data_IF_677305841374
#
_entry.id   IF_677305841374
#
_cell.length_a   1.000
_cell.length_b   1.000
_cell.length_c   1.000
_cell.angle_alpha   90.00
_cell.angle_beta   90.00
_cell.angle_gamma   90.00
#
_symmetry.space_group_name_H-M   'P 1'
#
loop_
_entity.id
_entity.type
_entity.pdbx_description
1 polymer ?
#
# COMPACT_ATOMS: atom_id res chain seq x y z
N UNK A 1 18.21 2.27 1.84
CA UNK A 1 17.38 3.25 1.60
C UNK A 1 16.37 2.94 2.20
N UNK A 2 14.94 4.20 2.40
CA UNK A 2 13.97 4.40 3.24
C UNK A 2 12.61 3.50 2.43
N UNK A 3 12.17 2.82 3.27
CA UNK A 3 10.80 2.46 2.84
C UNK A 3 9.58 3.77 3.03
N UNK A 4 8.63 3.66 2.47
CA UNK A 4 7.62 4.90 2.09
C UNK A 4 6.33 3.54 1.82
N UNK A 5 5.37 3.99 3.03
CA UNK A 5 4.09 3.49 2.34
C UNK A 5 3.49 4.45 2.00
N UNK A 6 2.86 3.67 0.78
CA UNK A 6 1.89 5.09 -0.05
C UNK A 6 0.27 4.40 -0.24
N UNK A 7 -0.25 5.03 0.66
CA UNK A 7 -1.96 4.48 0.92
C UNK A 7 -2.98 5.50 0.49
N UNK A 8 -4.08 5.02 0.41
CA UNK A 8 -5.58 5.50 -0.10
C UNK A 8 -6.49 5.20 1.06
N UNK A 9 -8.05 5.59 1.78
CA UNK A 9 -8.23 4.81 2.33
C UNK A 9 -9.08 3.88 2.12
N UNK A 10 -10.32 2.92 2.60
CA UNK A 10 -10.93 2.67 1.75
C UNK A 10 -12.44 3.78 1.85
N UNK A 11 -13.40 3.95 0.68
CA UNK A 11 -14.02 4.77 -0.16
C UNK A 11 -13.54 5.83 -1.26
N UNK A 12 -11.88 5.94 -0.93
CA UNK A 12 -11.61 7.10 -1.47
C UNK A 12 -11.90 7.08 -3.00
N UNK A 13 -12.16 6.00 -3.50
CA UNK A 13 -12.76 5.88 -5.08
C UNK A 13 -14.30 5.40 -5.26
N UNK A 14 -15.17 6.04 -4.64
CA UNK A 14 -16.36 5.59 -4.33
C UNK A 14 -17.02 6.61 -5.10
N UNK A 15 -16.38 7.68 -5.47
CA UNK A 15 -16.67 8.68 -6.52
C UNK A 15 -16.58 8.31 -7.83
N UNK A 16 -15.92 6.97 -8.23
CA UNK A 16 -15.89 6.53 -9.55
C UNK A 16 -16.62 5.69 -10.27
N UNK A 17 -17.34 5.80 -11.52
CA UNK A 17 -18.26 4.49 -11.66
C UNK A 17 -17.79 2.96 -11.95
N UNK A 18 -18.32 2.06 -11.53
CA UNK A 18 -17.94 0.73 -11.95
C UNK A 18 -17.04 0.27 -13.42
N UNK A 19 -17.34 1.17 -13.71
CA UNK A 19 -16.86 1.08 -15.95
C UNK A 19 -15.95 1.58 -15.38
N UNK A 20 -15.47 2.43 -14.70
CA UNK A 20 -14.18 3.40 -14.38
C UNK A 20 -12.96 2.48 -14.03
N UNK A 21 -13.29 1.53 -13.08
CA UNK A 21 -12.53 1.20 -12.17
C UNK A 21 -11.43 -0.27 -13.05
N UNK A 22 -11.70 -0.58 -14.01
CA UNK A 22 -10.78 -1.53 -15.32
C UNK A 22 -9.56 -0.37 -15.32
N UNK A 23 -9.92 0.93 -16.21
CA UNK A 23 -8.87 1.76 -16.17
C UNK A 23 -8.03 2.48 -15.49
N UNK A 24 -8.57 2.25 -14.42
CA UNK A 24 -7.82 2.87 -13.07
C UNK A 24 -7.06 2.21 -12.68
N UNK A 25 -7.46 0.66 -13.23
CA UNK A 25 -6.71 -0.33 -12.33
C UNK A 25 -5.16 -0.64 -13.52
N UNK A 26 -5.87 -0.56 -14.68
CA UNK A 26 -4.40 -0.14 -15.60
C UNK A 26 -3.86 0.63 -15.79
N UNK A 27 -4.07 2.05 -15.04
CA UNK A 27 -3.25 2.98 -15.08
C UNK A 27 -2.58 2.94 -13.69
N UNK A 28 -2.88 2.62 -12.74
CA UNK A 28 -2.29 1.77 -11.76
C UNK A 28 -0.85 0.93 -11.76
N UNK A 29 -1.23 0.11 -12.52
CA UNK A 29 -0.68 -1.26 -13.18
C UNK A 29 0.79 -0.75 -13.74
N UNK A 30 0.76 0.44 -14.77
CA UNK A 30 1.06 1.04 -15.39
C UNK A 30 2.54 1.93 -14.69
N UNK A 31 1.83 2.61 -13.50
CA UNK A 31 2.78 3.26 -12.22
C UNK A 31 3.85 2.38 -11.82
N UNK A 32 3.10 0.66 -11.17
CA UNK A 32 4.16 0.02 -10.44
C UNK A 32 4.96 -0.45 -11.68
N UNK A 33 4.76 -0.78 -13.03
CA UNK A 33 5.67 -1.43 -13.70
C UNK A 33 6.73 0.39 -14.03
N UNK A 34 6.10 1.02 -14.13
CA UNK A 34 7.39 1.97 -13.76
C UNK A 34 8.22 2.03 -12.35
N UNK A 35 7.90 2.07 -11.56
CA UNK A 35 8.77 1.62 -10.21
C UNK A 35 9.26 0.52 -9.97
N UNK A 36 8.83 -0.79 -10.38
CA UNK A 36 9.44 -1.86 -10.58
C UNK A 36 10.63 -1.88 -11.58
N UNK A 37 10.28 -1.31 -12.49
CA UNK A 37 11.73 -0.90 -13.50
C UNK A 37 12.58 0.30 -13.18
N UNK A 38 12.39 1.05 -12.19
CA UNK A 38 13.33 2.00 -11.68
C UNK A 38 13.62 1.17 -10.27
N UNK A 39 13.41 -0.19 -10.20
CA UNK A 39 14.15 -0.77 -8.74
C UNK A 39 13.65 -0.10 -7.89
N UNK A 40 12.42 0.60 -6.90
CA UNK A 40 12.07 1.00 -5.77
C UNK A 40 11.26 0.78 -5.93
N UNK A 41 10.16 -0.34 -6.52
CA UNK A 41 9.04 -0.80 -5.90
C UNK A 41 9.02 -2.48 -5.01
N UNK A 42 9.09 -2.58 -3.41
CA UNK A 42 9.13 -3.45 -2.78
C UNK A 42 8.03 -4.12 -3.49
N UNK A 43 6.29 -3.91 -2.69
CA UNK A 43 5.10 -4.74 -2.95
C UNK A 43 4.21 -3.32 -2.82
N UNK A 44 2.75 -3.94 -2.89
CA UNK A 44 1.42 -3.22 -3.15
C UNK A 44 0.25 -4.19 -3.46
N UNK A 45 -1.05 -3.97 -3.12
CA UNK A 45 -2.24 -4.52 -3.16
C UNK A 45 -3.35 -3.17 -3.08
N UNK A 46 -4.00 -3.57 -3.50
CA UNK A 46 -5.81 -3.07 -2.81
C UNK A 46 -6.07 -4.13 -2.51
N UNK A 47 -7.16 -3.45 -1.40
CA UNK A 47 -7.55 -4.58 0.26
C UNK A 47 -9.01 -4.72 -0.43
N UNK A 48 -9.36 -5.92 0.03
CA UNK A 48 -11.22 -6.75 -0.47
C UNK A 48 -11.95 -5.68 0.78
N UNK A 49 -12.96 -5.30 0.33
CA UNK A 49 -13.77 -4.31 1.20
C UNK A 49 -14.50 -5.64 2.23
N UNK A 50 -14.95 -5.02 3.27
CA UNK A 50 -15.21 -6.00 3.98
C UNK A 50 -14.64 -7.35 4.43
N UNK A 51 -13.91 -7.34 4.35
CA UNK A 51 -12.87 -8.86 4.59
C UNK A 51 -11.97 -8.82 5.85
N UNK A 52 -12.20 -7.89 6.45
CA UNK A 52 -10.87 -8.27 7.56
C UNK A 52 -11.62 -9.28 8.83
N UNK A 53 -10.52 -9.72 9.54
CA UNK A 53 -10.97 -9.85 10.75
C UNK A 53 -9.87 -9.70 11.48
N UNK A 54 -10.39 -9.92 13.16
CA UNK A 54 -9.61 -9.22 14.34
C UNK A 54 -8.54 -10.12 14.87
N UNK A 55 -7.49 -10.54 15.35
CA UNK A 55 -7.39 -11.41 16.00
C UNK A 55 -6.32 -10.88 16.95
N UNK A 56 -6.79 -10.68 18.41
CA UNK A 56 -6.94 -10.50 19.98
C UNK A 56 -5.39 -11.29 20.62
N UNK A 57 -4.74 -10.41 21.77
CA UNK A 57 -3.56 -11.24 22.11
C UNK A 57 -3.68 -12.02 22.80
N UNK A 58 -5.05 -13.06 23.24
CA UNK A 58 -5.34 -14.32 23.36
C UNK A 58 -5.87 -15.10 22.45
N UNK A 59 -5.64 -14.35 21.20
CA UNK A 59 -5.83 -15.47 20.11
C UNK A 59 -7.43 -15.51 19.82
N UNK A 60 -8.13 -14.84 20.07
CA UNK A 60 -9.68 -14.63 19.73
C UNK A 60 -9.86 -13.81 18.62
N UNK A 61 -10.70 -14.80 17.83
CA UNK A 61 -10.84 -13.92 16.01
C UNK A 61 -11.99 -13.22 16.37
N UNK A 62 -12.41 -12.12 15.64
CA UNK A 62 -13.56 -11.88 15.08
C UNK A 62 -13.99 -11.45 13.60
N UNK A 63 -15.16 -10.55 13.49
CA UNK A 63 -14.94 -10.09 12.32
C UNK A 63 -14.55 -8.82 12.56
N UNK A 64 -13.66 -8.47 11.26
CA UNK A 64 -13.41 -6.63 11.62
C UNK A 64 -13.66 -5.72 10.35
N UNK A 65 -13.38 -4.63 10.69
CA UNK A 65 -12.83 -3.91 11.03
C UNK A 65 -12.93 -3.41 12.54
N UNK A 66 -12.17 -3.34 13.25
CA UNK A 66 -12.06 -3.06 14.69
C UNK A 66 -11.16 -1.76 15.04
N UNK A 67 -12.10 -0.67 15.56
CA UNK A 67 -12.96 -0.37 15.98
C UNK A 67 -13.64 -0.23 14.30
N UNK A 68 -15.32 -0.67 14.83
CA UNK A 68 -16.29 -0.32 12.83
C UNK A 68 -16.11 1.25 12.57
N UNK A 69 -15.92 2.06 13.15
CA UNK A 69 -16.23 3.50 13.29
C UNK A 69 -14.66 3.82 12.20
N UNK A 70 -13.51 3.50 12.20
CA UNK A 70 -12.37 4.04 11.74
C UNK A 70 -12.01 3.86 10.23
N UNK A 71 -11.73 4.96 9.35
CA UNK A 71 -11.03 4.78 8.09
C UNK A 71 -9.98 3.44 8.22
N UNK A 72 -10.64 2.63 7.01
CA UNK A 72 -9.59 1.49 7.14
C UNK A 72 -8.79 1.90 5.61
N UNK A 73 -7.54 0.98 5.51
CA UNK A 73 -6.66 0.98 4.41
C UNK A 73 -7.38 0.35 3.40
N UNK A 74 -7.58 1.07 2.34
CA UNK A 74 -7.91 0.64 0.98
C UNK A 74 -7.02 -0.14 0.33
N UNK A 75 -6.17 0.04 -0.02
CA UNK A 75 -5.13 -0.14 -0.54
C UNK A 75 -3.57 0.93 -0.53
N UNK A 76 -2.66 0.05 -0.92
CA UNK A 76 -1.78 0.81 -0.84
C UNK A 76 -0.44 -0.10 -1.48
N UNK A 77 0.82 0.93 -1.58
CA UNK A 77 2.36 0.61 -2.09
C UNK A 77 3.50 0.51 -1.35
N UNK A 78 4.58 -0.23 -1.22
CA UNK A 78 5.43 -0.17 -0.31
C UNK A 78 6.60 0.14 -1.32
N UNK A 79 7.20 1.92 -1.29
CA UNK A 79 8.63 1.93 -2.41
C UNK A 79 9.75 2.06 -1.19
N UNK A 80 11.09 1.78 -1.94
CA UNK A 80 12.41 1.85 -1.29
C UNK A 80 13.10 3.05 -1.87
N UNK A 81 12.99 4.27 -1.48
CA UNK A 81 13.87 5.08 -2.05
C UNK A 81 14.57 6.00 -1.45
N UNK A 82 16.22 6.72 -1.78
CA UNK A 82 16.74 7.59 -1.07
C UNK A 82 16.24 8.44 -0.49
N UNK A 83 15.47 8.81 -0.54
CA UNK A 83 14.74 10.18 0.02
C UNK A 83 13.20 10.50 -0.04
N UNK A 84 12.39 11.66 0.80
CA UNK A 84 11.32 11.25 1.08
C UNK A 84 10.56 12.12 -0.21
N UNK A 85 11.43 13.08 -0.85
CA UNK A 85 11.08 13.87 -1.73
C UNK A 85 10.82 12.72 -2.87
N UNK A 86 11.22 11.70 -3.65
CA UNK A 86 11.14 10.77 -4.28
C UNK A 86 9.51 9.92 -3.87
N UNK A 87 9.75 9.47 -2.65
CA UNK A 87 8.77 8.99 -2.58
C UNK A 87 7.63 9.62 -2.58
N UNK A 88 7.31 10.92 -2.36
CA UNK A 88 6.15 11.94 -2.60
C UNK A 88 6.05 11.83 -4.30
N UNK A 89 7.03 12.19 -4.76
CA UNK A 89 6.91 11.97 -6.23
C UNK A 89 6.73 10.61 -7.03
N UNK A 90 6.26 9.35 -6.56
CA UNK A 90 5.93 8.22 -6.63
C UNK A 90 4.14 8.23 -6.03
N UNK A 91 4.26 9.35 -4.73
CA UNK A 91 2.44 8.92 -4.47
C UNK A 91 2.04 10.15 -5.65
N UNK A 92 2.43 11.10 -6.15
CA UNK A 92 1.87 11.78 -7.02
C UNK A 92 1.38 11.05 -8.51
N UNK A 93 2.45 9.94 -8.73
CA UNK A 93 1.95 9.41 -9.97
C UNK A 93 0.36 8.31 -9.32
N UNK A 94 0.76 7.70 -8.35
CA UNK A 94 -0.27 7.15 -7.58
C UNK A 94 -1.30 7.28 -7.67
N UNK A 95 -1.66 8.86 -7.18
CA UNK A 95 -2.75 9.57 -7.04
C UNK A 95 -3.45 9.74 -8.08
N UNK A 96 -2.93 10.00 -9.50
CA UNK A 96 -3.53 10.44 -10.86
C UNK A 96 -3.52 9.28 -11.35
N UNK A 97 -3.05 7.94 -11.25
CA UNK A 97 -4.02 6.60 -12.08
C UNK A 97 -4.94 6.41 -11.09
N UNK A 98 -4.63 6.34 -9.80
CA UNK A 98 -5.68 5.76 -8.61
C UNK A 98 -6.97 6.75 -8.58
N UNK A 99 -6.69 7.95 -8.96
CA UNK A 99 -7.69 9.81 -9.28
C UNK A 99 -7.97 9.60 -7.82
N UNK A 100 -7.85 9.24 -6.71
CA UNK A 100 -7.72 9.43 -5.53
C UNK A 100 -6.75 9.90 -4.54
N UNK A 101 -6.66 10.70 -3.75
CA UNK A 101 -5.24 11.10 -2.97
C UNK A 101 -4.40 10.17 -2.13
N UNK A 102 -3.25 10.07 -1.66
CA UNK A 102 -2.57 9.35 -1.37
C UNK A 102 -2.19 9.62 -0.34
N UNK A 103 -1.86 9.09 0.68
CA UNK A 103 -1.08 9.35 2.29
C UNK A 103 0.31 8.74 2.13
N UNK A 104 1.50 9.58 2.34
CA UNK A 104 2.56 8.82 2.17
C UNK A 104 3.09 9.19 4.31
N UNK A 105 3.56 7.86 4.34
CA UNK A 105 4.55 7.39 5.55
C UNK A 105 5.26 6.99 5.65
N UNK A 106 6.70 7.29 6.14
CA UNK A 106 7.84 6.79 6.21
C UNK A 106 7.88 5.52 7.60
N UNK A 107 8.41 4.09 6.80
CA UNK A 107 8.12 3.26 7.63
C UNK A 107 9.28 2.62 8.56
N UNK A 108 9.09 2.56 9.93
CA UNK A 108 10.49 2.56 10.78
C UNK A 108 11.42 1.35 10.52
N UNK A 109 12.97 1.34 10.66
CA UNK A 109 13.71 0.38 10.19
C UNK A 109 13.66 -0.34 11.10
N UNK A 110 13.72 -1.46 10.67
CA UNK A 110 13.59 -3.00 11.35
C UNK A 110 15.18 -3.79 10.91
N UNK A 111 16.36 -3.67 11.35
CA UNK A 111 17.68 -3.95 11.38
C UNK A 111 17.67 -5.64 11.32
N UNK A 112 16.58 -5.96 12.50
CA UNK A 112 16.84 -7.38 12.95
C UNK A 112 15.92 -8.37 11.66
N UNK A 113 15.02 -7.73 11.50
CA UNK A 113 13.64 -8.18 10.61
C UNK A 113 14.67 -8.43 9.52
N UNK A 114 14.89 -7.45 8.99
CA UNK A 114 16.02 -7.11 7.34
C UNK A 114 16.62 -8.11 7.05
N UNK A 115 17.55 -8.41 8.34
CA UNK A 115 18.01 -9.82 8.22
C UNK A 115 17.92 -10.84 8.09
N UNK A 116 17.29 -11.28 9.21
CA UNK A 116 16.19 -12.77 9.04
C UNK A 116 16.03 -12.63 7.43
N UNK A 117 15.20 -11.96 6.90
CA UNK A 117 14.92 -11.97 5.60
C UNK A 117 15.77 -12.19 4.61
N UNK A 118 16.99 -11.60 4.63
CA UNK A 118 18.36 -11.80 4.13
C UNK A 118 18.73 -13.26 4.07
N UNK A 119 18.54 -14.13 5.21
CA UNK A 119 19.00 -14.90 5.61
C UNK A 119 18.19 -16.16 4.80
N UNK A 120 17.09 -16.10 4.83
CA UNK A 120 15.67 -16.90 4.35
C UNK A 120 16.34 -16.78 2.59
N UNK A 121 16.46 -16.08 2.11
CA UNK A 121 16.58 -15.78 0.40
C UNK A 121 17.95 -16.04 0.47
N UNK A 122 18.75 -16.73 0.62
CA UNK A 122 20.21 -17.35 0.67
C UNK A 122 19.68 -18.99 0.88
N UNK A 123 18.45 -18.86 1.32
CA UNK A 123 18.69 -20.66 0.94
C UNK A 123 17.83 -21.65 -0.01
#
# INVERSE_FOLDING_TARGET
MTRYLISFDDGAMDHLSEEDLPDVGKAAHAVVQEAVNAGVFVFGAGLERQRASVVATDGMVTDGPYPETKAVVGGFVVVDVAAREEALAWAARFAVACRCAQEVRELGADPETDAMLRQADRR
#
